data_IF_666982226199
#
_entry.id   IF_666982226199
#
_cell.length_a   1.000
_cell.length_b   1.000
_cell.length_c   1.000
_cell.angle_alpha   90.00
_cell.angle_beta   90.00
_cell.angle_gamma   90.00
#
_symmetry.space_group_name_H-M   'P 1'
#
loop_
_entity.id
_entity.type
_entity.pdbx_description
1 polymer ?
#
# COMPACT_ATOMS: atom_id res chain seq x y z
N UNK A 1 -73.66 85.34 5.05
CA UNK A 1 -73.86 86.27 6.10
C UNK A 1 -73.51 84.82 6.70
N UNK A 2 -72.91 84.63 8.13
CA UNK A 2 -72.93 83.98 9.57
C UNK A 2 -72.21 82.56 9.22
N UNK A 3 -70.86 82.70 9.77
CA UNK A 3 -70.60 81.86 11.71
C UNK A 3 -69.81 80.55 11.06
N UNK A 4 -68.77 80.31 11.90
CA UNK A 4 -68.11 79.16 12.26
C UNK A 4 -69.24 78.54 13.32
N UNK A 5 -69.26 77.13 13.54
CA UNK A 5 -68.17 76.92 14.66
C UNK A 5 -67.69 75.51 14.78
N UNK A 6 -66.27 75.01 15.40
CA UNK A 6 -65.69 73.96 16.59
C UNK A 6 -65.81 72.56 16.38
N UNK A 7 -64.38 72.47 15.90
CA UNK A 7 -63.80 71.43 17.26
C UNK A 7 -64.70 69.77 17.42
N UNK A 8 -64.10 68.99 16.83
CA UNK A 8 -63.67 67.47 17.43
C UNK A 8 -62.45 67.20 17.00
N UNK A 9 -61.80 67.00 18.33
CA UNK A 9 -60.13 65.99 18.08
C UNK A 9 -60.65 64.36 18.30
N UNK A 10 -60.97 63.74 17.29
CA UNK A 10 -60.66 62.45 18.11
C UNK A 10 -59.05 61.59 17.94
N UNK A 11 -59.06 61.02 19.28
CA UNK A 11 -57.79 60.29 18.98
C UNK A 11 -58.31 59.22 18.94
N UNK A 12 -57.97 58.21 17.37
CA UNK A 12 -58.03 56.90 17.32
C UNK A 12 -56.97 56.04 18.04
N UNK A 13 -57.42 55.51 19.08
CA UNK A 13 -56.43 54.20 19.51
C UNK A 13 -56.26 52.59 18.49
N UNK A 14 -55.04 53.00 17.84
CA UNK A 14 -54.91 52.00 16.97
C UNK A 14 -54.36 50.91 17.87
N UNK A 15 -55.11 49.43 18.10
CA UNK A 15 -55.00 48.68 18.64
C UNK A 15 -54.13 47.14 17.75
N UNK A 16 -52.85 47.21 17.84
CA UNK A 16 -52.31 46.49 16.84
C UNK A 16 -52.31 45.02 17.53
N UNK A 17 -53.06 44.62 16.10
CA UNK A 17 -52.79 43.24 15.47
C UNK A 17 -51.53 42.64 15.76
N UNK A 18 -50.79 42.09 16.48
CA UNK A 18 -49.80 41.03 16.14
C UNK A 18 -49.72 39.94 14.83
N UNK A 19 -49.59 40.49 13.97
CA UNK A 19 -49.09 39.32 13.02
C UNK A 19 -48.19 37.98 13.35
N UNK A 20 -48.98 36.84 13.97
CA UNK A 20 -48.30 35.73 14.14
C UNK A 20 -47.46 35.52 12.96
N UNK A 21 -46.58 35.60 12.62
CA UNK A 21 -45.37 34.41 11.25
C UNK A 21 -45.43 33.17 12.03
N UNK A 22 -46.24 32.22 11.62
CA UNK A 22 -45.90 30.83 11.51
C UNK A 22 -44.52 30.88 10.52
N UNK A 23 -43.51 31.04 11.32
CA UNK A 23 -42.30 30.32 10.79
C UNK A 23 -42.55 28.88 10.45
N UNK A 24 -42.44 28.64 9.20
CA UNK A 24 -42.26 27.06 8.39
C UNK A 24 -42.15 26.11 9.23
N UNK A 25 -42.43 25.48 10.34
CA UNK A 25 -41.96 24.18 10.81
C UNK A 25 -41.21 23.50 9.97
N UNK A 26 -39.79 23.14 9.91
CA UNK A 26 -39.36 22.96 8.99
C UNK A 26 -39.77 21.28 9.19
N UNK A 27 -40.42 21.07 7.98
CA UNK A 27 -40.81 19.77 7.92
C UNK A 27 -39.84 18.84 7.93
N UNK A 28 -40.19 17.65 8.97
CA UNK A 28 -39.28 17.00 9.08
C UNK A 28 -38.79 16.13 7.72
N UNK A 29 -37.67 16.86 7.68
CA UNK A 29 -37.10 15.57 6.08
C UNK A 29 -36.78 14.54 6.69
N UNK A 30 -37.22 13.54 5.64
CA UNK A 30 -37.27 11.89 5.64
C UNK A 30 -35.91 11.48 6.27
N UNK A 31 -34.81 10.64 6.90
CA UNK A 31 -33.82 10.10 6.79
C UNK A 31 -33.34 9.89 5.56
N UNK A 32 -31.77 10.28 5.84
CA UNK A 32 -30.78 10.18 4.66
C UNK A 32 -30.69 8.60 4.30
N UNK A 33 -30.18 7.93 3.16
CA UNK A 33 -30.60 7.02 2.28
C UNK A 33 -29.58 6.85 1.46
N UNK A 34 -28.30 6.08 1.88
CA UNK A 34 -27.47 6.12 0.87
C UNK A 34 -28.17 4.73 0.07
N UNK A 35 -27.76 4.88 -1.21
CA UNK A 35 -27.64 3.87 -2.61
C UNK A 35 -26.46 3.64 -3.04
N UNK A 36 -25.45 2.50 -2.73
CA UNK A 36 -24.15 2.12 -3.81
C UNK A 36 -24.74 1.16 -5.34
N UNK A 37 -24.28 1.39 -6.09
CA UNK A 37 -24.40 0.54 -7.29
C UNK A 37 -23.68 -0.75 -7.25
N UNK A 38 -22.60 -0.72 -6.84
CA UNK A 38 -21.58 -2.38 -6.32
C UNK A 38 -21.36 -1.92 -5.13
N UNK A 39 -21.71 -3.22 -4.54
CA UNK A 39 -20.33 -3.14 -3.40
C UNK A 39 -19.15 -4.36 -3.48
N UNK A 40 -18.75 -5.08 -4.64
CA UNK A 40 -17.64 -5.49 -4.71
C UNK A 40 -17.56 -4.95 -6.14
N UNK A 41 -15.82 -5.05 -6.02
CA UNK A 41 -15.01 -5.08 -7.17
C UNK A 41 -13.78 -5.40 -7.44
N UNK A 42 -13.49 -6.38 -8.97
CA UNK A 42 -12.66 -7.50 -9.11
C UNK A 42 -12.00 -6.49 -9.94
N UNK A 43 -10.28 -5.83 -9.30
CA UNK A 43 -9.24 -5.48 -10.56
C UNK A 43 -9.21 -6.80 -11.18
N UNK A 44 -9.29 -7.89 -11.61
CA UNK A 44 -8.86 -9.24 -12.01
C UNK A 44 -6.98 -9.37 -12.20
N UNK A 45 -6.41 -9.73 -12.83
CA UNK A 45 -4.93 -10.20 -13.01
C UNK A 45 -4.16 -8.60 -13.05
N UNK A 46 -3.56 -8.26 -12.17
CA UNK A 46 -3.02 -7.34 -12.33
C UNK A 46 -1.52 -7.64 -11.64
N UNK A 47 -0.66 -7.34 -12.59
CA UNK A 47 1.07 -7.17 -12.42
C UNK A 47 1.47 -6.54 -10.92
N UNK A 48 1.87 -7.55 -10.15
CA UNK A 48 1.85 -7.14 -8.83
C UNK A 48 3.19 -6.26 -8.78
N UNK A 49 2.76 -4.77 -7.54
CA UNK A 49 3.38 -3.12 -7.40
C UNK A 49 2.22 -2.32 -8.55
N UNK A 50 1.15 -2.90 -9.38
CA UNK A 50 0.13 -2.35 -10.01
C UNK A 50 -0.53 -1.76 -9.24
N UNK A 51 -0.55 0.21 -9.13
CA UNK A 51 -1.78 0.67 -8.68
C UNK A 51 -3.16 0.87 -9.35
N UNK A 52 -4.53 0.82 -9.43
CA UNK A 52 -5.31 1.29 -10.47
C UNK A 52 -6.55 1.80 -8.79
N UNK A 53 -7.34 2.34 -9.61
CA UNK A 53 -8.45 3.23 -8.68
C UNK A 53 -9.15 3.25 -9.84
N UNK A 54 -11.02 2.69 -9.42
CA UNK A 54 -11.95 2.79 -9.93
C UNK A 54 -12.99 3.60 -9.56
N UNK A 55 -14.22 4.05 -10.16
CA UNK A 55 -14.84 5.16 -9.48
C UNK A 55 -16.08 4.76 -9.44
N UNK A 56 -16.84 4.05 -8.11
CA UNK A 56 -17.97 3.28 -7.53
C UNK A 56 -19.09 4.76 -7.22
N UNK A 57 -19.98 4.47 -8.79
CA UNK A 57 -21.45 5.78 -8.10
C UNK A 57 -22.01 5.26 -6.80
N UNK A 58 -22.25 6.66 -6.29
CA UNK A 58 -23.45 6.19 -5.13
C UNK A 58 -24.17 7.52 -4.96
N UNK A 59 -25.22 7.63 -4.64
CA UNK A 59 -26.69 8.65 -4.30
C UNK A 59 -27.06 8.41 -2.78
N UNK A 60 -27.59 9.48 -2.85
CA UNK A 60 -28.49 9.95 -1.20
C UNK A 60 -29.83 10.22 -2.08
N UNK A 61 -30.29 8.80 -1.59
CA UNK A 61 -32.21 8.52 -2.31
C UNK A 61 -32.89 9.02 -1.15
N UNK A 62 -32.79 9.66 -0.07
CA UNK A 62 -33.57 9.97 0.81
C UNK A 62 -33.57 11.71 0.99
N UNK A 63 -34.25 12.17 2.03
CA UNK A 63 -34.96 13.63 2.20
C UNK A 63 -33.74 14.79 3.04
N UNK A 64 -32.89 14.08 3.51
CA UNK A 64 -31.96 14.85 4.55
C UNK A 64 -30.34 14.62 3.86
N UNK A 65 -29.66 15.09 4.11
CA UNK A 65 -28.20 15.14 3.78
C UNK A 65 -27.67 13.45 4.16
N UNK A 66 -26.81 13.16 3.74
CA UNK A 66 -25.98 12.11 3.58
C UNK A 66 -24.50 12.71 3.99
N UNK A 67 -24.38 11.93 5.58
CA UNK A 67 -23.16 11.93 5.54
C UNK A 67 -22.07 11.02 5.50
N UNK A 68 -21.14 11.03 5.07
CA UNK A 68 -20.13 9.74 5.17
C UNK A 68 -19.06 10.43 6.40
N UNK A 69 -19.09 9.08 7.56
CA UNK A 69 -18.68 9.85 8.63
C UNK A 69 -17.17 9.12 8.94
N UNK A 70 -16.53 8.47 7.91
CA UNK A 70 -15.32 7.57 8.01
C UNK A 70 -15.86 6.58 7.36
N UNK A 71 -14.18 5.64 6.75
CA UNK A 71 -13.87 4.85 6.60
C UNK A 71 -12.97 4.04 6.91
N UNK A 72 -13.34 2.20 6.94
CA UNK A 72 -11.85 1.75 7.96
C UNK A 72 -11.69 0.86 6.31
N UNK A 73 -10.45 0.57 6.16
CA UNK A 73 -9.68 0.05 5.47
C UNK A 73 -8.69 -0.93 5.99
N UNK A 74 -8.84 -2.89 5.81
CA UNK A 74 -8.02 -3.02 6.78
C UNK A 74 -6.34 -2.91 6.44
N UNK A 75 -6.09 -2.77 5.28
CA UNK A 75 -4.66 -2.66 4.89
C UNK A 75 -4.68 -0.97 4.33
N UNK A 76 -3.47 -0.37 4.53
CA UNK A 76 -3.09 0.71 3.57
C UNK A 76 -2.76 0.53 2.25
N UNK A 77 -3.10 -0.83 1.76
CA UNK A 77 -2.60 -1.46 0.37
C UNK A 77 -3.94 -1.42 -0.56
N UNK A 78 -5.13 -1.03 0.52
CA UNK A 78 -6.65 -0.28 0.02
C UNK A 78 -7.45 0.58 0.44
N UNK A 79 -7.82 1.58 -0.52
CA UNK A 79 -8.41 2.80 -0.11
C UNK A 79 -10.18 3.39 -0.83
N UNK A 80 -10.51 3.96 0.31
CA UNK A 80 -11.60 4.16 -0.75
C UNK A 80 -12.04 5.60 -0.02
N UNK A 81 -12.00 6.70 -1.50
CA UNK A 81 -12.16 8.06 -0.35
C UNK A 81 -13.15 8.54 -1.01
N UNK A 82 -14.46 9.28 -0.39
CA UNK A 82 -15.67 9.85 -1.15
C UNK A 82 -15.38 11.30 -1.50
N UNK A 83 -15.72 11.31 -2.91
CA UNK A 83 -15.31 12.62 -3.88
C UNK A 83 -16.32 14.15 -2.63
N UNK A 84 -17.55 13.34 -1.85
CA UNK A 84 -17.83 14.30 -1.01
C UNK A 84 -18.64 13.51 0.02
N UNK A 85 -18.11 14.11 1.17
CA UNK A 85 -18.76 13.31 2.28
C UNK A 85 -19.58 13.81 3.20
N UNK A 86 -20.32 15.26 2.69
CA UNK A 86 -21.57 15.41 2.48
C UNK A 86 -22.29 15.44 1.32
N UNK A 87 -23.53 14.97 0.97
CA UNK A 87 -24.52 14.62 0.31
C UNK A 87 -25.51 14.75 0.17
N UNK A 88 -26.14 16.40 -0.69
CA UNK A 88 -27.40 16.43 -0.85
C UNK A 88 -28.33 15.57 -0.96
N UNK A 89 -29.88 15.68 -0.15
CA UNK A 89 -31.13 14.84 -0.99
C UNK A 89 -30.62 15.24 -2.43
N UNK A 90 -31.20 13.99 -3.03
CA UNK A 90 -31.60 13.16 -4.37
C UNK A 90 -30.07 13.61 -5.07
N UNK A 91 -29.13 13.93 -4.61
CA UNK A 91 -28.01 14.03 -5.02
C UNK A 91 -26.95 12.70 -5.81
N UNK A 92 -26.08 12.78 -6.82
CA UNK A 92 -25.44 11.46 -6.89
C UNK A 92 -23.65 12.13 -6.70
N UNK A 93 -22.94 11.30 -5.86
CA UNK A 93 -21.03 11.31 -6.27
C UNK A 93 -21.13 10.30 -6.58
N UNK A 94 -19.49 9.98 -6.16
CA UNK A 94 -18.49 9.20 -6.46
C UNK A 94 -17.18 8.38 -5.27
N UNK A 95 -17.18 7.10 -5.14
CA UNK A 95 -15.87 6.94 -4.19
C UNK A 95 -15.03 6.38 -5.52
N UNK A 96 -13.99 6.49 -4.68
CA UNK A 96 -12.50 6.43 -5.40
C UNK A 96 -12.35 5.30 -4.92
N UNK A 97 -11.97 3.78 -4.60
CA UNK A 97 -11.57 3.17 -4.67
C UNK A 97 -10.37 2.51 -5.50
N UNK A 98 -9.36 2.51 -4.49
CA UNK A 98 -7.79 2.46 -4.59
C UNK A 98 -7.43 0.97 -4.63
N UNK A 99 -6.78 0.19 -5.13
CA UNK A 99 -5.54 -0.78 -5.17
C UNK A 99 -4.17 -0.52 -5.32
N UNK A 100 -3.63 -0.93 -4.40
CA UNK A 100 -2.20 -1.30 -4.79
C UNK A 100 -1.50 -2.92 -4.59
N UNK A 101 -0.89 -3.36 -5.43
CA UNK A 101 -0.58 -4.69 -5.29
C UNK A 101 0.70 -5.03 -5.10
N UNK A 102 1.29 -4.00 -4.37
CA UNK A 102 2.88 -4.07 -4.33
C UNK A 102 3.28 -4.92 -3.28
N UNK A 103 3.93 -5.85 -3.14
CA UNK A 103 4.56 -7.07 -2.67
C UNK A 103 3.51 -8.46 -2.47
N UNK A 104 2.16 -8.32 -3.20
CA UNK A 104 0.58 -9.05 -3.36
C UNK A 104 1.60 -10.55 -4.58
N UNK A 105 1.30 -11.58 -4.15
CA UNK A 105 0.88 -12.60 -4.91
C UNK A 105 -0.12 -13.56 -4.78
N UNK A 106 -0.71 -13.56 -6.33
CA UNK A 106 -1.49 -14.90 -6.57
C UNK A 106 -2.54 -14.03 -5.86
N UNK A 107 -4.34 -15.07 -5.81
CA UNK A 107 -5.36 -14.25 -5.42
C UNK A 107 -5.39 -13.39 -4.39
N UNK A 108 -6.17 -12.31 -4.32
CA UNK A 108 -6.39 -11.23 -3.36
C UNK A 108 -7.89 -11.26 -2.71
N UNK A 109 -8.27 -10.90 -1.35
CA UNK A 109 -9.16 -10.64 -1.05
C UNK A 109 -9.24 -9.18 0.21
N UNK A 110 -9.98 -8.37 0.26
CA UNK A 110 -9.65 -7.48 1.02
C UNK A 110 -10.92 -6.60 1.21
N UNK A 111 -11.26 -6.34 2.44
CA UNK A 111 -12.56 -5.63 2.84
C UNK A 111 -12.06 -4.26 3.39
N UNK A 112 -13.23 -3.18 3.35
CA UNK A 112 -13.38 -1.91 3.40
C UNK A 112 -14.68 -1.22 4.15
N UNK A 113 -15.12 -0.87 5.31
CA UNK A 113 -16.29 -0.52 5.28
C UNK A 113 -16.28 1.26 5.48
N UNK A 114 -17.51 1.57 5.06
CA UNK A 114 -17.39 2.68 4.29
C UNK A 114 -18.90 2.96 5.80
N UNK A 115 -18.63 4.04 6.47
CA UNK A 115 -19.64 4.21 7.59
C UNK A 115 -20.35 5.68 7.14
N UNK A 116 -21.91 5.48 7.32
CA UNK A 116 -22.50 6.63 6.92
C UNK A 116 -23.29 6.97 8.36
N UNK A 117 -24.61 8.42 8.22
CA UNK A 117 -25.13 8.56 9.30
C UNK A 117 -27.39 8.14 8.08
N UNK A 118 -26.46 6.87 7.41
CA UNK A 118 -27.87 6.24 6.77
C UNK A 118 -28.11 5.61 8.15
N UNK A 119 -29.54 5.20 8.75
CA UNK A 119 -29.92 4.82 9.87
C UNK A 119 -30.39 3.48 9.72
N UNK A 120 -30.41 2.84 8.19
CA UNK A 120 -30.35 1.52 7.70
C UNK A 120 -29.00 0.85 7.07
N UNK A 121 -28.07 1.96 6.98
CA UNK A 121 -26.72 1.36 6.17
C UNK A 121 -25.78 2.47 6.94
N UNK A 122 -25.71 1.77 8.02
CA UNK A 122 -24.81 2.62 9.11
C UNK A 122 -23.31 2.49 8.99
N UNK A 123 -22.95 0.97 7.95
CA UNK A 123 -21.65 0.39 8.06
C UNK A 123 -22.26 -0.50 6.66
N UNK A 124 -21.64 0.08 6.14
CA UNK A 124 -22.01 -1.04 4.18
C UNK A 124 -19.84 -1.19 4.16
N UNK A 125 -19.83 -2.67 3.51
CA UNK A 125 -18.45 -3.59 3.58
C UNK A 125 -18.78 -3.38 2.01
N UNK A 126 -17.09 -3.12 1.54
CA UNK A 126 -16.54 -3.53 -0.15
C UNK A 126 -16.51 -4.59 -0.37
N UNK A 127 -15.86 -5.45 -0.82
CA UNK A 127 -14.91 -6.82 -1.29
C UNK A 127 -14.47 -6.07 -2.28
N UNK A 128 -12.98 -6.49 -2.23
CA UNK A 128 -12.40 -6.20 -3.38
C UNK A 128 -11.32 -7.37 -3.65
N UNK A 129 -11.31 -7.43 -4.50
CA UNK A 129 -11.17 -9.06 -5.74
C UNK A 129 -9.57 -8.85 -6.43
N UNK A 130 -8.40 -8.79 -6.13
CA UNK A 130 -7.70 -8.97 -7.76
C UNK A 130 -6.31 -10.93 -8.14
N UNK A 131 -5.74 -10.67 -8.85
CA UNK A 131 -5.07 -11.78 -8.42
C UNK A 131 -4.03 -10.86 -9.15
N UNK A 132 -2.79 -11.45 -8.17
CA UNK A 132 -1.39 -10.22 -7.96
C UNK A 132 -0.69 -11.81 -8.90
N UNK A 133 -0.10 -11.22 -10.48
CA UNK A 133 0.90 -11.54 -11.51
C UNK A 133 2.04 -12.03 -10.82
N UNK A 134 2.73 -12.41 -10.39
CA UNK A 134 4.24 -11.86 -10.21
C UNK A 134 4.94 -12.65 -11.94
N UNK A 135 5.59 -11.87 -12.39
CA UNK A 135 6.14 -12.18 -13.69
C UNK A 135 8.06 -12.68 -13.71
N UNK A 136 8.66 -12.32 -12.66
CA UNK A 136 10.03 -12.64 -12.34
C UNK A 136 10.07 -13.00 -11.06
N UNK A 137 10.80 -14.16 -10.49
CA UNK A 137 10.84 -14.16 -8.92
C UNK A 137 12.31 -14.55 -8.98
N UNK A 138 12.50 -14.85 -7.76
CA UNK A 138 13.92 -15.27 -7.67
C UNK A 138 13.60 -15.97 -6.05
N UNK A 139 14.21 -17.25 -5.66
CA UNK A 139 13.90 -17.97 -4.88
C UNK A 139 15.09 -18.41 -4.22
N UNK A 140 15.73 -18.68 -2.61
CA UNK A 140 14.88 -18.61 -2.17
C UNK A 140 14.77 -16.66 -2.11
N UNK A 141 13.87 -15.98 -1.21
CA UNK A 141 13.50 -14.64 -0.59
C UNK A 141 14.66 -14.38 -0.23
N UNK A 142 15.31 -14.75 0.48
CA UNK A 142 16.85 -14.24 1.20
C UNK A 142 17.52 -15.65 1.40
N UNK A 143 18.61 -15.42 1.43
CA UNK A 143 19.68 -16.22 1.44
C UNK A 143 20.17 -16.25 3.07
N UNK A 144 19.60 -16.23 4.24
CA UNK A 144 20.15 -16.34 5.69
C UNK A 144 20.94 -17.31 5.69
N UNK A 145 22.13 -17.02 6.39
CA UNK A 145 23.01 -18.02 7.24
C UNK A 145 23.36 -18.36 8.41
N UNK A 146 23.02 -19.09 9.27
CA UNK A 146 22.27 -18.43 10.65
C UNK A 146 23.69 -18.41 11.42
N UNK A 147 24.75 -19.09 11.42
CA UNK A 147 25.48 -19.47 12.29
C UNK A 147 26.98 -19.59 10.63
N UNK A 148 27.98 -19.00 10.91
CA UNK A 148 29.29 -19.67 10.13
C UNK A 148 30.58 -19.21 10.94
N UNK A 149 31.62 -19.56 10.39
CA UNK A 149 32.96 -19.05 11.47
C UNK A 149 33.87 -18.14 10.19
N UNK A 150 34.28 -17.43 10.89
CA UNK A 150 35.36 -16.78 9.81
C UNK A 150 36.48 -17.32 9.30
N UNK A 151 36.34 -17.01 7.69
CA UNK A 151 37.20 -17.39 6.77
C UNK A 151 36.37 -18.57 6.24
N UNK A 152 35.13 -18.82 6.30
CA UNK A 152 34.16 -19.87 5.74
C UNK A 152 33.74 -19.54 4.55
N UNK A 153 33.52 -20.29 3.43
CA UNK A 153 33.00 -20.13 1.77
C UNK A 153 31.84 -21.31 2.18
N UNK A 154 30.91 -20.25 1.80
CA UNK A 154 29.49 -20.97 1.58
C UNK A 154 28.81 -20.98 0.32
N UNK A 155 28.24 -22.14 -0.39
CA UNK A 155 28.02 -22.23 -1.43
C UNK A 155 26.56 -22.37 -1.55
N UNK A 156 25.62 -21.46 -2.19
CA UNK A 156 24.08 -21.36 -2.29
C UNK A 156 23.42 -21.42 -3.63
N UNK A 157 22.57 -21.88 -3.80
CA UNK A 157 21.70 -21.76 -5.36
C UNK A 157 20.29 -21.05 -5.22
N UNK A 158 20.62 -20.11 -6.24
CA UNK A 158 19.26 -19.51 -6.12
C UNK A 158 18.50 -19.55 -7.35
N UNK A 159 17.04 -19.73 -7.40
CA UNK A 159 16.55 -19.92 -8.89
C UNK A 159 15.88 -18.45 -9.02
N UNK A 160 16.46 -17.97 -10.61
CA UNK A 160 15.47 -17.25 -10.70
C UNK A 160 14.40 -17.72 -12.14
N UNK A 161 12.98 -17.47 -11.42
CA UNK A 161 11.87 -17.82 -12.28
C UNK A 161 11.43 -16.83 -13.21
N UNK A 162 10.90 -17.28 -14.20
CA UNK A 162 10.54 -16.25 -15.67
C UNK A 162 9.20 -17.31 -15.62
N UNK A 163 7.88 -16.55 -15.15
CA UNK A 163 6.81 -16.83 -15.21
C UNK A 163 5.64 -16.38 -15.98
N UNK A 164 6.73 -14.90 -17.19
CA UNK A 164 5.71 -14.53 -17.72
C UNK A 164 5.49 -15.40 -19.23
N UNK A 165 4.38 -14.92 -20.30
CA UNK A 165 4.68 -15.45 -21.25
C UNK A 165 5.63 -15.15 -22.60
N UNK A 166 6.53 -14.28 -21.96
CA UNK A 166 7.45 -13.68 -22.95
C UNK A 166 8.90 -13.88 -22.13
N UNK A 167 9.93 -13.82 -22.59
CA UNK A 167 11.49 -14.01 -23.11
C UNK A 167 11.87 -13.00 -22.06
N UNK A 168 12.34 -12.80 -20.84
CA UNK A 168 12.88 -12.13 -19.75
C UNK A 168 14.79 -11.88 -19.87
N UNK A 169 15.03 -11.38 -20.29
CA UNK A 169 16.79 -10.78 -19.98
C UNK A 169 17.17 -10.43 -18.86
N UNK A 170 18.12 -10.82 -18.22
CA UNK A 170 18.69 -11.01 -17.23
C UNK A 170 19.81 -9.88 -17.37
N UNK A 171 19.76 -8.83 -17.36
CA UNK A 171 21.13 -7.67 -18.34
C UNK A 171 22.11 -7.49 -16.80
N UNK A 172 22.07 -7.68 -16.09
CA UNK A 172 23.06 -7.83 -15.14
C UNK A 172 22.62 -8.59 -13.46
N UNK A 173 23.53 -9.24 -12.98
CA UNK A 173 23.77 -9.97 -12.17
C UNK A 173 25.02 -9.57 -11.02
N UNK A 174 24.85 -8.82 -9.64
CA UNK A 174 25.91 -8.34 -9.23
C UNK A 174 25.68 -8.48 -7.85
N UNK A 175 26.74 -8.31 -7.01
CA UNK A 175 26.63 -8.04 -5.66
C UNK A 175 26.93 -6.83 -4.88
N UNK A 176 26.09 -6.42 -4.09
CA UNK A 176 26.77 -5.52 -3.15
C UNK A 176 27.57 -5.66 -2.55
N UNK A 177 28.34 -6.44 -2.59
CA UNK A 177 29.76 -6.56 -1.73
C UNK A 177 30.43 -7.50 -2.10
N UNK A 178 32.22 -7.49 -2.29
CA UNK A 178 32.91 -8.38 -2.62
C UNK A 178 32.92 -9.82 -2.27
N UNK A 179 32.39 -9.94 -0.70
CA UNK A 179 32.11 -11.06 -0.16
C UNK A 179 31.36 -11.86 -1.01
N UNK A 180 30.54 -11.61 -1.68
CA UNK A 180 29.24 -12.46 -2.13
C UNK A 180 29.66 -12.43 -3.50
N UNK A 181 30.59 -13.38 -3.61
CA UNK A 181 30.33 -14.08 -5.60
C UNK A 181 29.43 -14.49 -5.98
N UNK A 182 29.27 -13.89 -7.22
CA UNK A 182 27.50 -14.69 -7.46
C UNK A 182 28.39 -15.10 -9.23
N UNK A 183 28.35 -16.51 -9.13
CA UNK A 183 28.47 -17.12 -10.76
C UNK A 183 27.52 -17.28 -12.05
N UNK A 184 27.38 -15.73 -12.25
CA UNK A 184 25.81 -15.68 -12.81
C UNK A 184 26.89 -14.39 -14.47
N UNK A 185 26.20 -14.63 -15.45
CA UNK A 185 26.48 -13.88 -16.54
C UNK A 185 25.32 -13.63 -16.83
N UNK A 186 24.93 -12.21 -17.90
CA UNK A 186 23.82 -11.63 -18.48
C UNK A 186 23.25 -13.01 -18.84
N UNK A 187 21.94 -13.21 -19.23
CA UNK A 187 21.33 -14.25 -19.90
C UNK A 187 19.84 -13.76 -20.04
N UNK A 188 19.22 -14.78 -20.88
CA UNK A 188 17.96 -14.51 -21.56
C UNK A 188 17.15 -15.85 -20.96
N UNK A 189 15.82 -15.72 -20.30
CA UNK A 189 14.99 -17.19 -19.74
C UNK A 189 14.14 -17.21 -21.01
N UNK A 190 13.85 -18.25 -21.20
CA UNK A 190 13.00 -18.39 -22.05
C UNK A 190 11.07 -18.42 -21.07
N UNK A 191 10.16 -17.99 -22.04
CA UNK A 191 8.81 -18.05 -21.10
C UNK A 191 8.68 -19.03 -20.27
N UNK A 192 8.35 -19.25 -19.14
CA UNK A 192 7.57 -20.09 -18.01
C UNK A 192 9.16 -21.09 -17.66
N UNK A 193 10.34 -20.75 -17.66
CA UNK A 193 11.58 -20.93 -17.46
C UNK A 193 12.02 -20.76 -16.11
N UNK A 194 13.17 -21.63 -15.44
CA UNK A 194 14.45 -21.34 -14.48
C UNK A 194 14.88 -21.20 -14.76
N UNK A 195 16.29 -20.63 -14.54
CA UNK A 195 17.38 -20.69 -14.31
C UNK A 195 17.98 -20.22 -12.92
N UNK A 196 19.00 -21.47 -12.26
CA UNK A 196 19.41 -21.98 -11.25
C UNK A 196 20.86 -21.09 -11.47
N UNK A 197 21.48 -20.18 -10.16
CA UNK A 197 22.45 -19.64 -10.00
C UNK A 197 23.13 -19.78 -8.90
N UNK A 198 24.59 -20.11 -8.66
CA UNK A 198 25.90 -20.28 -7.86
C UNK A 198 26.34 -19.27 -6.91
N UNK A 199 25.36 -19.02 -6.14
CA UNK A 199 26.23 -17.98 -4.87
C UNK A 199 27.46 -18.80 -4.20
N UNK A 200 28.38 -17.91 -4.23
CA UNK A 200 29.60 -17.93 -2.98
C UNK A 200 29.21 -17.26 -2.02
N UNK A 201 29.43 -17.34 -0.90
CA UNK A 201 29.96 -16.36 0.22
C UNK A 201 31.44 -16.42 0.67
N UNK A 202 32.18 -15.90 0.59
CA UNK A 202 33.39 -15.90 1.51
C UNK A 202 33.14 -15.01 2.91
N UNK A 203 33.24 -15.49 3.67
CA UNK A 203 33.29 -14.85 4.96
C UNK A 203 34.90 -14.37 5.22
N UNK A 204 35.24 -12.54 5.47
CA UNK A 204 36.32 -12.54 5.92
C UNK A 204 37.10 -12.87 7.27
N UNK A 205 38.28 -13.72 7.24
CA UNK A 205 38.67 -14.23 8.38
C UNK A 205 38.54 -12.62 9.47
N UNK A 206 38.31 -11.88 9.54
CA UNK A 206 38.19 -11.21 10.60
C UNK A 206 36.78 -10.38 10.89
N UNK A 207 35.67 -10.90 10.31
CA UNK A 207 34.55 -10.74 10.57
C UNK A 207 34.42 -11.36 11.78
N UNK A 208 33.14 -10.27 12.49
CA UNK A 208 32.33 -10.54 13.59
C UNK A 208 30.89 -9.99 13.64
N UNK A 209 30.23 -10.85 14.23
CA UNK A 209 28.51 -10.28 14.24
C UNK A 209 27.98 -10.61 12.52
N UNK A 210 27.42 -9.58 12.08
CA UNK A 210 26.74 -10.06 11.03
C UNK A 210 27.30 -9.24 9.53
N UNK A 211 27.23 -10.41 8.66
CA UNK A 211 27.79 -9.75 7.18
C UNK A 211 25.99 -10.11 6.56
N UNK A 212 25.93 -8.48 6.10
CA UNK A 212 24.58 -8.56 5.66
C UNK A 212 24.38 -7.66 4.15
N UNK A 213 24.66 -7.91 2.81
CA UNK A 213 24.40 -7.36 1.15
C UNK A 213 23.38 -7.90 1.06
N UNK A 214 23.30 -7.69 -0.37
CA UNK A 214 22.03 -8.07 -1.37
C UNK A 214 22.63 -8.42 -2.79
N UNK A 215 22.43 -9.53 -3.52
CA UNK A 215 22.20 -9.75 -4.99
C UNK A 215 21.41 -8.81 -5.60
N UNK A 216 21.89 -7.81 -6.31
CA UNK A 216 20.97 -7.18 -7.56
C UNK A 216 20.88 -8.12 -9.02
N UNK A 217 19.61 -7.96 -9.54
CA UNK A 217 19.39 -8.99 -10.37
C UNK A 217 18.22 -7.81 -11.55
N UNK A 218 19.41 -7.20 -12.29
CA UNK A 218 17.85 -6.48 -13.28
C UNK A 218 17.71 -6.65 -14.51
N UNK A 219 16.71 -6.71 -15.08
CA UNK A 219 15.57 -7.11 -15.79
C UNK A 219 15.62 -6.40 -16.81
N UNK A 220 14.75 -6.45 -18.59
CA UNK A 220 13.98 -5.76 -19.00
C UNK A 220 12.53 -5.74 -19.15
N UNK A 221 12.51 -6.62 -17.98
CA UNK A 221 10.47 -6.44 -17.25
C UNK A 221 10.55 -5.35 -17.04
N UNK A 222 9.61 -4.57 -17.30
CA UNK A 222 9.28 -2.86 -16.81
C UNK A 222 8.78 -3.07 -15.11
N UNK A 223 8.01 -4.08 -15.23
CA UNK A 223 7.73 -3.96 -13.76
C UNK A 223 8.28 -4.72 -13.13
N UNK A 224 9.70 -5.28 -13.38
CA UNK A 224 10.62 -6.04 -12.56
C UNK A 224 12.42 -5.82 -13.00
N UNK A 225 12.14 -4.53 -13.22
CA UNK A 225 13.60 -4.41 -13.57
C UNK A 225 14.43 -4.02 -12.93
N UNK A 226 14.55 -4.03 -11.55
CA UNK A 226 15.17 -4.53 -10.55
C UNK A 226 15.08 -5.15 -9.45
N UNK A 227 15.56 -6.69 -9.21
CA UNK A 227 14.79 -7.44 -7.77
C UNK A 227 16.36 -7.71 -6.93
N UNK A 228 15.84 -7.37 -5.91
CA UNK A 228 17.17 -7.87 -5.00
C UNK A 228 16.51 -9.10 -4.15
N UNK A 229 17.88 -9.85 -4.18
CA UNK A 229 18.39 -10.59 -2.91
C UNK A 229 18.94 -10.58 -1.90
N UNK A 230 18.19 -10.17 -0.62
CA UNK A 230 18.54 -10.24 0.66
C UNK A 230 20.26 -10.96 1.26
N UNK A 231 21.02 -11.36 1.26
CA UNK A 231 21.96 -11.88 1.73
C UNK A 231 22.20 -11.96 3.01
N UNK A 232 22.26 -12.81 4.54
CA UNK A 232 22.48 -12.37 5.58
C UNK A 232 23.29 -13.67 6.15
N UNK A 233 24.37 -13.26 6.77
CA UNK A 233 24.98 -14.66 7.43
C UNK A 233 25.53 -13.91 9.45
N UNK A 234 25.43 -14.64 9.89
CA UNK A 234 25.73 -14.35 11.32
C UNK A 234 26.77 -15.35 11.67
N UNK A 235 28.56 -14.36 11.92
CA UNK A 235 29.46 -14.97 11.80
C UNK A 235 29.81 -15.28 13.95
N UNK A 236 29.81 -16.49 13.88
CA UNK A 236 29.95 -16.68 15.37
C UNK A 236 31.38 -16.69 15.51
N UNK A 237 32.40 -15.79 16.03
CA UNK A 237 34.03 -16.24 16.21
C UNK A 237 34.36 -15.20 17.00
N UNK A 238 35.01 -15.31 18.13
CA UNK A 238 35.81 -14.59 19.12
C UNK A 238 36.92 -14.01 18.11
N UNK A 239 37.10 -12.53 17.87
CA UNK A 239 37.85 -12.32 16.50
C UNK A 239 39.14 -12.64 17.16
N UNK A 240 40.10 -13.82 15.99
CA UNK A 240 41.16 -14.31 16.36
C UNK A 240 42.19 -13.31 16.45
N UNK A 241 42.68 -12.99 17.72
CA UNK A 241 44.21 -12.09 18.88
C UNK A 241 45.04 -12.17 17.31
N UNK A 242 45.31 -11.00 17.31
CA UNK A 242 46.45 -10.94 16.50
C UNK A 242 47.20 -12.01 16.31
N UNK A 243 48.06 -12.55 15.63
CA UNK A 243 49.35 -13.27 15.50
C UNK A 243 50.20 -12.22 15.85
N UNK A 244 50.59 -12.83 17.15
CA UNK A 244 52.10 -11.89 17.52
C UNK A 244 53.02 -13.28 17.51
N UNK A 245 53.78 -13.01 15.49
CA UNK A 245 54.91 -13.37 15.42
C UNK A 245 56.13 -12.95 16.91
N UNK A 246 55.92 -13.74 17.77
CA UNK A 246 57.03 -13.55 18.57
C UNK A 246 58.35 -14.10 18.08
N UNK A 247 59.24 -13.34 17.14
CA UNK A 247 60.24 -13.55 16.74
C UNK A 247 61.17 -13.45 18.35
N UNK A 248 61.92 -14.36 18.48
CA UNK A 248 63.07 -14.78 19.93
C UNK A 248 63.66 -13.43 19.35
N UNK A 249 64.58 -12.71 19.83
CA UNK A 249 65.45 -11.66 19.67
C UNK A 249 67.03 -13.19 19.07
N UNK A 250 67.41 -12.40 17.90
CA UNK A 250 68.66 -13.72 18.03
C UNK A 250 69.79 -13.44 19.05
N UNK A 251 70.34 -14.71 19.37
CA UNK A 251 70.93 -14.89 20.39
C UNK A 251 73.10 -14.01 20.17
N UNK A 252 73.21 -13.48 20.88
CA UNK A 252 74.45 -12.88 20.90
C UNK A 252 75.35 -13.89 20.86
N UNK A 253 76.44 -14.11 19.70
CA UNK A 253 77.98 -14.98 19.22
C UNK A 253 78.67 -14.45 20.32
N UNK A 254 79.45 -15.24 20.53
CA UNK A 254 80.81 -14.87 21.86
C UNK A 254 81.97 -14.44 20.69
#
# INVERSE_FOLDING_TARGET
MRQLPAGFFVVLLIASAAWAQENPTQANAGPPRLVVDKLNHDFGRLRAGKRETVRIPFRNAGESDLLITGVDAACQCTTLLAEQTRLPPRRSSWLHLGFDSTGMRGPVLKRITLFTNDPERPAVQFDVQAEAMVEVEIAPAEIAVPIVKPGEIIEREVEIFNMSAKPVRLTEIKSSRPEIVIDAKPQTLAPRSVVRVGVRLSIPRDAVGTVSGRIVVRTDAPDYATLFLPVQANVNGIAGAPTVTNRLPPTPTP
#
